data_IF_368992727497
#
_entry.id   IF_368992727497
#
_cell.length_a   1.000
_cell.length_b   1.000
_cell.length_c   1.000
_cell.angle_alpha   90.00
_cell.angle_beta   90.00
_cell.angle_gamma   90.00
#
_symmetry.space_group_name_H-M   'P 1'
#
loop_
_entity.id
_entity.type
_entity.pdbx_description
1 polymer ?
#
# COMPACT_ATOMS: atom_id res chain seq x y z
N UNK A 1 -19.56 -35.81 -61.83
CA UNK A 1 -18.86 -35.03 -60.83
C UNK A 1 -19.48 -34.48 -59.66
N UNK A 2 -20.90 -34.22 -59.97
CA UNK A 2 -21.51 -33.33 -58.54
C UNK A 2 -22.40 -34.01 -57.51
N UNK A 3 -22.05 -35.59 -57.33
CA UNK A 3 -22.44 -36.23 -56.47
C UNK A 3 -21.15 -36.78 -55.84
N UNK A 4 -20.26 -36.50 -55.96
CA UNK A 4 -18.72 -36.70 -55.23
C UNK A 4 -18.55 -35.86 -54.93
N UNK A 5 -18.73 -34.56 -55.27
CA UNK A 5 -18.29 -33.61 -54.83
C UNK A 5 -19.12 -32.87 -53.58
N UNK A 6 -20.51 -33.85 -53.40
CA UNK A 6 -21.09 -33.92 -52.33
C UNK A 6 -20.99 -34.50 -50.95
N UNK A 7 -20.64 -35.24 -51.37
CA UNK A 7 -20.06 -36.68 -50.41
C UNK A 7 -18.44 -36.26 -49.63
N UNK A 8 -17.64 -35.76 -50.30
CA UNK A 8 -16.36 -35.05 -49.82
C UNK A 8 -16.60 -33.77 -49.28
N UNK A 9 -18.10 -32.92 -48.99
CA UNK A 9 -18.13 -31.52 -48.61
C UNK A 9 -18.69 -31.96 -47.13
N UNK A 10 -19.28 -33.34 -46.73
CA UNK A 10 -20.13 -33.69 -46.16
C UNK A 10 -19.14 -34.75 -44.83
N UNK A 11 -17.99 -35.33 -45.39
CA UNK A 11 -17.19 -35.74 -44.62
C UNK A 11 -16.05 -34.68 -43.63
N UNK A 12 -15.42 -33.32 -44.95
CA UNK A 12 -15.23 -32.43 -44.17
C UNK A 12 -15.91 -31.88 -43.15
N UNK A 13 -17.45 -31.62 -43.36
CA UNK A 13 -18.02 -30.77 -42.32
C UNK A 13 -18.37 -31.50 -41.29
N UNK A 14 -18.07 -33.03 -41.42
CA UNK A 14 -18.48 -34.64 -40.15
C UNK A 14 -16.84 -34.07 -39.18
N UNK A 15 -15.75 -34.01 -40.18
CA UNK A 15 -14.55 -33.97 -39.10
C UNK A 15 -13.90 -32.89 -38.75
N UNK A 16 -14.92 -31.56 -39.16
CA UNK A 16 -14.66 -30.25 -38.49
C UNK A 16 -15.73 -30.33 -37.46
N UNK A 17 -16.76 -30.69 -37.21
CA UNK A 17 -17.54 -31.17 -35.50
C UNK A 17 -16.88 -32.25 -34.96
N UNK A 18 -16.41 -32.83 -34.85
CA UNK A 18 -15.85 -33.89 -34.60
C UNK A 18 -14.18 -33.25 -33.37
N UNK A 19 -13.71 -31.97 -34.12
CA UNK A 19 -12.51 -31.71 -33.58
C UNK A 19 -12.96 -30.21 -32.71
N UNK A 20 -14.27 -29.89 -32.36
CA UNK A 20 -14.62 -29.38 -31.68
C UNK A 20 -14.80 -29.42 -30.07
N UNK A 21 -14.63 -30.65 -29.76
CA UNK A 21 -14.82 -31.10 -28.36
C UNK A 21 -13.86 -31.53 -27.61
N UNK A 22 -12.75 -29.91 -27.68
CA UNK A 22 -11.42 -29.82 -26.87
C UNK A 22 -12.14 -29.39 -25.50
N UNK A 23 -12.96 -30.26 -24.50
CA UNK A 23 -12.70 -29.51 -23.31
C UNK A 23 -11.88 -29.05 -22.71
N UNK A 24 -11.68 -27.62 -22.68
CA UNK A 24 -10.92 -26.83 -21.95
C UNK A 24 -11.20 -27.12 -20.71
N UNK A 25 -10.97 -27.80 -19.98
CA UNK A 25 -10.34 -27.99 -18.58
C UNK A 25 -9.39 -26.62 -18.10
N UNK A 26 -10.98 -25.22 -17.36
CA UNK A 26 -9.61 -25.05 -16.92
C UNK A 26 -9.05 -25.33 -15.53
N UNK A 27 -7.68 -25.06 -15.62
CA UNK A 27 -7.03 -25.47 -14.67
C UNK A 27 -7.05 -24.73 -13.65
N UNK A 28 -7.77 -25.32 -12.42
CA UNK A 28 -7.82 -24.99 -11.48
C UNK A 28 -6.32 -25.26 -10.92
N UNK A 29 -5.97 -24.16 -10.76
CA UNK A 29 -4.69 -24.39 -10.78
C UNK A 29 -4.70 -24.33 -8.68
N UNK A 30 -4.02 -25.27 -8.55
CA UNK A 30 -3.82 -26.03 -6.88
C UNK A 30 -2.94 -24.48 -6.15
N UNK A 31 -2.63 -23.55 -7.01
CA UNK A 31 -2.05 -22.58 -6.50
C UNK A 31 -2.32 -21.53 -5.98
N UNK A 32 -3.89 -21.31 -6.29
CA UNK A 32 -5.28 -20.28 -6.14
C UNK A 32 -5.64 -20.94 -4.27
N UNK A 33 -5.00 -21.62 -3.68
CA UNK A 33 -5.44 -21.86 -2.41
C UNK A 33 -4.76 -20.46 -1.37
N UNK A 34 -5.98 -20.00 -0.56
CA UNK A 34 -5.05 -18.89 0.31
C UNK A 34 -5.43 -19.08 1.50
N UNK A 35 -4.81 -18.90 2.70
CA UNK A 35 -5.73 -18.84 3.96
C UNK A 35 -5.84 -17.37 4.30
N UNK A 36 -6.81 -16.59 5.13
CA UNK A 36 -7.34 -15.48 5.48
C UNK A 36 -6.20 -15.40 6.92
N UNK A 37 -6.25 -14.43 7.15
CA UNK A 37 -5.79 -13.95 8.24
C UNK A 37 -6.39 -12.69 8.83
N UNK A 38 -7.62 -12.23 9.70
CA UNK A 38 -8.07 -11.22 10.19
C UNK A 38 -8.02 -10.83 11.44
N UNK A 39 -8.04 -9.46 11.43
CA UNK A 39 -8.47 -8.96 12.96
C UNK A 39 -8.23 -7.61 13.32
N UNK A 40 -7.77 -7.12 14.40
CA UNK A 40 -7.77 -5.65 15.10
C UNK A 40 -6.46 -5.56 15.56
N UNK A 41 -6.10 -4.79 15.22
CA UNK A 41 -4.55 -3.76 15.70
C UNK A 41 -5.16 -2.82 17.04
N UNK A 42 -4.53 -3.09 18.09
CA UNK A 42 -4.78 -2.34 19.67
C UNK A 42 -3.28 -1.69 19.91
N UNK A 43 -3.42 -1.00 20.46
CA UNK A 43 -2.01 -0.15 21.43
C UNK A 43 -2.25 -1.08 22.69
N UNK A 44 -1.64 -1.58 23.21
CA UNK A 44 -1.02 -2.71 24.46
C UNK A 44 -1.37 -1.63 25.46
N UNK A 45 -0.91 -0.78 25.79
CA UNK A 45 -1.28 -0.53 27.22
C UNK A 45 -2.52 0.53 26.86
N UNK A 46 -3.22 1.29 26.05
CA UNK A 46 -4.30 2.17 26.04
C UNK A 46 -5.64 1.65 25.60
N UNK A 47 -5.42 0.50 24.45
CA UNK A 47 -6.60 -0.43 24.00
C UNK A 47 -6.84 0.27 23.01
N UNK A 48 -6.58 1.32 22.72
CA UNK A 48 -7.42 1.91 21.35
C UNK A 48 -6.32 0.91 20.25
N UNK A 49 -8.28 1.22 19.12
CA UNK A 49 -7.82 0.65 17.78
C UNK A 49 -6.64 1.29 17.11
N UNK A 50 -5.30 1.13 16.68
CA UNK A 50 -4.59 1.75 15.75
C UNK A 50 -4.69 1.78 14.32
N UNK A 51 -4.70 2.87 14.03
CA UNK A 51 -5.45 2.97 12.22
C UNK A 51 -3.72 2.81 11.30
N UNK A 52 -4.38 2.51 10.44
CA UNK A 52 -3.11 2.62 8.92
C UNK A 52 -1.76 2.09 9.75
N UNK A 53 -1.98 0.62 10.80
CA UNK A 53 -0.98 -0.17 10.88
C UNK A 53 -0.77 -1.14 9.76
N UNK A 54 0.20 -1.30 9.19
CA UNK A 54 1.42 -1.75 8.08
C UNK A 54 1.20 -3.67 8.43
N UNK A 55 0.56 -4.30 7.48
CA UNK A 55 0.52 -5.95 7.82
C UNK A 55 0.92 -6.37 6.30
N UNK A 56 1.91 -6.91 6.46
CA UNK A 56 2.93 -7.53 5.68
C UNK A 56 3.33 -9.13 5.36
N UNK A 57 3.74 -9.29 4.25
CA UNK A 57 3.97 -11.05 4.29
C UNK A 57 5.86 -10.65 4.27
N UNK A 58 7.00 -10.87 5.44
CA UNK A 58 8.63 -10.90 4.79
C UNK A 58 8.89 -11.11 3.92
N UNK A 59 9.67 -10.61 3.34
CA UNK A 59 9.94 -10.80 2.28
C UNK A 59 9.29 -10.83 0.36
N UNK A 60 8.19 -10.54 0.83
CA UNK A 60 7.23 -10.65 -0.44
C UNK A 60 6.60 -9.22 -0.48
N UNK A 61 5.60 -8.81 -1.74
CA UNK A 61 5.19 -7.45 -1.97
C UNK A 61 3.57 -7.67 -1.43
N UNK A 62 3.29 -8.42 -0.34
CA UNK A 62 1.57 -8.74 -0.16
C UNK A 62 1.92 -8.01 1.18
N UNK A 63 1.06 -7.19 1.07
CA UNK A 63 0.57 -6.57 2.63
C UNK A 63 -0.96 -5.85 2.44
N UNK A 64 -1.35 -4.96 3.19
CA UNK A 64 -2.68 -4.48 3.63
C UNK A 64 -2.61 -3.72 4.94
N UNK A 65 -3.18 -2.44 4.82
CA UNK A 65 -3.53 -2.06 5.61
C UNK A 65 -4.60 -1.66 7.23
N UNK A 66 -4.24 -1.50 8.53
CA UNK A 66 -5.70 -1.50 9.12
C UNK A 66 -6.27 -0.05 9.00
N UNK A 67 -8.09 -0.59 8.81
CA UNK A 67 -8.96 0.59 8.56
C UNK A 67 -9.02 1.62 9.54
N UNK A 68 -9.72 2.40 9.76
CA UNK A 68 -10.06 3.30 10.61
C UNK A 68 -10.54 2.59 12.32
N UNK A 69 -11.27 1.59 12.34
CA UNK A 69 -11.43 0.79 13.15
C UNK A 69 -10.44 -0.51 13.70
N UNK A 70 -9.37 0.17 12.79
CA UNK A 70 -8.13 -0.80 13.41
C UNK A 70 -8.27 -2.40 13.04
N UNK A 71 -9.10 -2.65 12.05
CA UNK A 71 -9.34 -3.97 11.25
C UNK A 71 -8.64 -3.81 10.06
N UNK A 72 -8.22 -5.30 10.14
CA UNK A 72 -7.60 -5.94 8.82
C UNK A 72 -8.10 -7.02 8.47
N UNK A 73 -7.39 -7.37 6.72
CA UNK A 73 -7.55 -8.57 6.45
C UNK A 73 -6.55 -8.87 5.46
N UNK A 74 -5.78 -9.98 5.28
CA UNK A 74 -4.89 -10.13 4.36
C UNK A 74 -4.81 -11.81 4.10
N UNK A 75 -4.75 -11.78 2.51
CA UNK A 75 -4.80 -13.19 2.14
C UNK A 75 -3.26 -13.60 2.06
N UNK A 76 -3.22 -14.88 2.32
CA UNK A 76 -1.50 -15.43 2.12
C UNK A 76 -1.97 -16.86 1.22
N UNK A 77 -1.69 -16.61 0.02
CA UNK A 77 -1.30 -17.75 -0.32
C UNK A 77 -0.23 -19.06 0.07
N UNK A 78 -0.77 -20.13 -0.25
CA UNK A 78 -0.20 -21.41 -0.03
C UNK A 78 1.43 -21.79 -0.09
N UNK A 79 0.82 -20.90 -2.08
CA UNK A 79 2.73 -21.31 -2.39
C UNK A 79 3.42 -20.04 -1.94
N UNK A 80 3.76 -19.07 -0.60
CA UNK A 80 4.07 -18.34 -0.52
C UNK A 80 4.81 -19.07 0.87
N UNK A 81 4.76 -19.94 1.16
CA UNK A 81 5.22 -20.90 2.16
C UNK A 81 5.50 -19.74 3.41
N UNK A 82 4.96 -18.59 3.61
CA UNK A 82 4.64 -17.54 4.83
C UNK A 82 4.53 -18.28 6.13
N UNK A 83 5.33 -18.07 6.99
CA UNK A 83 5.44 -18.45 8.37
C UNK A 83 4.67 -17.58 9.55
N UNK A 84 4.85 -16.48 9.02
CA UNK A 84 4.33 -15.26 9.60
C UNK A 84 3.55 -13.85 8.96
N UNK A 85 3.08 -13.47 9.78
CA UNK A 85 2.51 -11.85 8.89
C UNK A 85 3.09 -10.90 10.07
N UNK A 86 3.82 -10.42 9.24
CA UNK A 86 4.19 -8.82 10.03
C UNK A 86 3.30 -7.73 10.46
N UNK A 87 3.26 -7.21 11.78
CA UNK A 87 2.48 -6.23 12.23
C UNK A 87 3.10 -4.68 12.18
N UNK A 88 3.34 -3.84 11.43
CA UNK A 88 4.12 -2.79 12.19
C UNK A 88 3.54 -1.04 12.10
N UNK A 89 3.87 -0.37 12.88
CA UNK A 89 3.50 0.80 12.93
C UNK A 89 4.49 1.80 13.53
N UNK A 90 4.38 2.85 13.19
CA UNK A 90 5.45 4.04 13.31
C UNK A 90 5.20 4.21 14.85
N UNK A 91 6.45 4.27 16.01
CA UNK A 91 6.61 4.56 17.10
C UNK A 91 5.93 3.29 18.59
N UNK A 92 5.86 2.01 17.66
CA UNK A 92 5.57 0.55 18.09
C UNK A 92 6.93 -0.45 17.84
N UNK A 93 6.81 -1.61 18.58
CA UNK A 93 7.61 -2.69 18.28
C UNK A 93 6.67 -3.63 17.13
N UNK A 94 7.24 -4.08 16.59
CA UNK A 94 6.73 -5.10 15.21
C UNK A 94 6.39 -5.96 16.31
N UNK A 95 4.84 -6.56 15.68
CA UNK A 95 3.97 -7.69 16.45
C UNK A 95 4.22 -8.97 15.00
N UNK A 96 3.87 -9.84 15.42
CA UNK A 96 4.17 -10.77 14.39
C UNK A 96 2.96 -12.43 14.82
N UNK A 97 2.03 -12.47 13.51
CA UNK A 97 1.36 -13.32 13.73
C UNK A 97 1.86 -14.86 13.08
N UNK A 98 1.91 -15.55 13.78
CA UNK A 98 2.27 -17.19 13.36
C UNK A 98 1.11 -17.19 12.24
N UNK A 99 1.46 -17.99 11.47
CA UNK A 99 0.53 -18.27 10.44
C UNK A 99 0.79 -20.08 9.82
N UNK A 100 -0.43 -20.60 9.90
CA UNK A 100 -0.70 -22.13 9.93
C UNK A 100 -1.13 -22.88 8.53
N UNK A 101 -1.64 -23.94 8.31
CA UNK A 101 -2.35 -24.37 6.88
C UNK A 101 -3.85 -23.65 7.49
N UNK A 102 -4.34 -22.92 8.27
CA UNK A 102 -5.93 -22.57 8.53
C UNK A 102 -6.07 -21.39 8.66
N UNK A 103 -6.84 -20.36 8.00
CA UNK A 103 -7.59 -19.65 8.36
C UNK A 103 -7.47 -18.89 10.03
N UNK A 104 -7.08 -17.98 10.30
CA UNK A 104 -7.12 -16.94 11.41
C UNK A 104 -8.08 -15.94 11.38
N UNK A 105 -8.86 -15.67 11.89
CA UNK A 105 -10.27 -14.90 12.35
C UNK A 105 -10.09 -14.68 13.71
N UNK A 106 -10.62 -12.99 13.67
CA UNK A 106 -10.97 -12.27 14.69
C UNK A 106 -9.71 -11.86 15.43
N UNK A 107 -8.61 -12.23 14.98
CA UNK A 107 -7.21 -12.05 16.36
C UNK A 107 -6.91 -10.42 16.54
N UNK A 108 -6.67 -10.99 17.42
CA UNK A 108 -6.45 -9.30 18.28
C UNK A 108 -5.28 -9.46 18.59
N UNK A 109 -4.07 -8.29 17.88
CA UNK A 109 -2.75 -7.80 18.16
C UNK A 109 -3.15 -7.16 18.68
N UNK A 110 -1.78 -6.83 20.07
CA UNK A 110 -1.47 -5.44 20.55
C UNK A 110 0.11 -5.09 20.42
N UNK A 111 -0.10 -3.93 20.02
CA UNK A 111 1.45 -3.61 19.68
C UNK A 111 1.45 -2.86 20.98
N UNK A 112 3.05 -3.18 21.41
CA UNK A 112 3.78 -1.96 22.33
C UNK A 112 4.51 -1.21 21.95
N UNK A 113 4.14 0.51 22.54
CA UNK A 113 4.51 1.39 22.00
C UNK A 113 5.94 1.13 22.64
N UNK A 114 6.97 1.36 21.45
CA UNK A 114 8.14 1.90 21.53
C UNK A 114 8.75 2.86 22.34
N UNK A 115 8.93 2.79 23.57
CA UNK A 115 8.97 3.92 24.52
C UNK A 115 10.89 3.97 24.50
N UNK A 116 11.39 3.09 23.59
CA UNK A 116 12.90 3.76 23.89
C UNK A 116 13.18 5.10 23.97
N UNK A 117 12.60 5.79 24.86
CA UNK A 117 12.83 7.25 25.07
C UNK A 117 14.59 7.11 24.86
N UNK A 118 14.78 7.39 23.87
CA UNK A 118 16.58 7.84 23.40
C UNK A 118 17.25 8.77 24.82
N UNK A 119 17.58 8.00 25.70
CA UNK A 119 18.58 8.43 26.65
C UNK A 119 19.43 9.38 25.95
N UNK A 120 18.44 11.04 26.23
CA UNK A 120 18.91 12.29 25.75
C UNK A 120 19.95 12.30 24.70
N UNK A 121 19.19 12.13 23.34
CA UNK A 121 19.91 12.73 22.33
C UNK A 121 19.81 14.22 22.90
N UNK A 122 20.58 14.36 23.14
CA UNK A 122 21.29 15.62 23.46
C UNK A 122 20.75 16.83 21.74
N UNK A 123 19.41 17.28 22.18
CA UNK A 123 18.71 17.97 21.20
C UNK A 123 19.32 19.75 21.12
N UNK A 124 20.90 19.43 20.54
CA UNK A 124 20.93 20.64 20.23
C UNK A 124 19.75 21.91 19.96
N UNK A 125 19.57 22.74 20.43
CA UNK A 125 18.42 23.15 20.59
C UNK A 125 18.78 24.40 19.35
N UNK A 126 18.56 23.62 18.43
CA UNK A 126 18.84 24.41 17.69
C UNK A 126 17.24 24.55 16.32
N UNK A 127 16.57 25.78 15.94
CA UNK A 127 15.57 25.81 14.73
C UNK A 127 15.40 24.76 14.25
N UNK A 128 14.01 23.82 14.37
CA UNK A 128 14.12 23.14 13.96
C UNK A 128 13.69 23.04 11.93
N UNK A 129 13.78 24.47 11.70
CA UNK A 129 13.69 24.86 10.78
C UNK A 129 15.33 24.64 9.85
N UNK A 130 16.14 24.49 10.63
CA UNK A 130 17.10 24.27 10.25
C UNK A 130 17.86 22.94 9.80
N UNK A 131 17.05 21.71 10.32
CA UNK A 131 16.81 20.34 9.94
C UNK A 131 15.96 19.91 8.84
N UNK A 132 15.21 20.78 8.64
CA UNK A 132 14.43 20.56 7.27
C UNK A 132 14.88 21.47 6.16
N UNK A 133 15.60 22.13 6.55
CA UNK A 133 16.70 23.07 5.09
C UNK A 133 17.64 22.00 4.85
N UNK A 134 18.49 21.57 6.12
CA UNK A 134 19.81 20.64 5.81
C UNK A 134 19.14 19.15 5.09
N UNK A 135 17.96 18.50 5.40
CA UNK A 135 17.06 17.16 4.89
C UNK A 135 16.99 17.77 3.65
N UNK A 136 16.38 18.94 2.90
CA UNK A 136 16.50 19.59 1.46
C UNK A 136 17.56 19.71 0.95
N UNK A 137 18.94 19.85 1.61
CA UNK A 137 19.69 20.23 0.40
C UNK A 137 20.53 18.58 0.27
N UNK A 138 20.34 17.54 1.26
CA UNK A 138 20.66 16.52 1.37
C UNK A 138 20.13 15.25 0.78
N UNK A 139 18.73 16.14 -0.14
CA UNK A 139 17.90 15.00 -0.85
C UNK A 139 18.91 14.21 -2.28
N UNK A 140 19.64 15.21 -2.48
CA UNK A 140 20.30 14.13 -4.03
C UNK A 140 21.61 13.48 -3.42
N UNK A 141 21.60 13.34 -2.19
CA UNK A 141 22.70 12.31 -1.72
C UNK A 141 22.02 11.70 -0.64
N UNK A 142 21.32 11.45 -0.34
CA UNK A 142 20.06 10.43 0.21
C UNK A 142 18.97 9.94 -0.19
N UNK A 143 18.42 10.04 -1.39
CA UNK A 143 17.36 9.80 -2.08
C UNK A 143 17.75 8.84 -3.28
N UNK A 144 17.75 7.87 -4.05
CA UNK A 144 17.90 7.37 -4.99
C UNK A 144 18.18 7.88 -6.84
N UNK A 145 19.58 7.86 -6.50
CA UNK A 145 19.91 8.34 -8.18
C UNK A 145 19.62 7.45 -9.43
N UNK A 146 19.16 6.67 -9.31
CA UNK A 146 18.90 5.99 -10.72
C UNK A 146 17.43 5.46 -10.62
N UNK A 147 17.05 5.43 -11.96
CA UNK A 147 15.34 4.50 -11.71
C UNK A 147 14.83 3.36 -10.91
N UNK A 148 14.09 3.17 -10.21
CA UNK A 148 13.77 2.03 -9.31
C UNK A 148 11.88 2.26 -9.19
N UNK A 149 11.52 0.78 -9.06
CA UNK A 149 10.48 0.34 -9.09
C UNK A 149 10.23 0.06 -7.63
N UNK A 150 9.22 0.69 -6.91
CA UNK A 150 8.35 0.41 -5.82
C UNK A 150 7.28 -0.33 -6.19
N UNK A 151 6.62 -1.41 -5.02
CA UNK A 151 6.04 -2.12 -5.11
C UNK A 151 5.19 -1.49 -4.06
N UNK A 152 3.64 -1.03 -3.92
CA UNK A 152 2.94 -0.15 -2.82
C UNK A 152 1.44 -0.90 -2.75
N UNK A 153 0.94 -0.68 -1.69
CA UNK A 153 -0.35 -0.76 -1.52
C UNK A 153 -1.13 0.34 -1.31
N UNK A 154 -2.51 0.74 -2.25
CA UNK A 154 -3.06 1.87 -2.28
C UNK A 154 -4.88 1.66 -1.89
N UNK A 155 -4.78 2.08 -1.18
CA UNK A 155 -6.19 2.49 -0.36
C UNK A 155 -7.07 3.84 -0.87
N UNK A 156 -8.07 3.94 -1.42
CA UNK A 156 -9.15 5.19 -1.49
C UNK A 156 -10.10 4.74 -0.42
N UNK A 157 -10.45 5.52 0.10
CA UNK A 157 -11.83 5.25 0.81
C UNK A 157 -13.12 6.75 0.76
N UNK A 158 -13.87 6.31 0.54
CA UNK A 158 -14.94 7.60 0.79
C UNK A 158 -16.49 6.83 1.89
N UNK A 159 -16.39 7.55 2.91
CA UNK A 159 -17.30 7.55 4.20
C UNK A 159 -18.87 8.49 4.11
N UNK A 160 -19.32 8.02 4.35
CA UNK A 160 -20.73 9.09 4.85
C UNK A 160 -21.36 8.68 5.80
N UNK A 161 -20.60 9.48 7.14
CA UNK A 161 -20.81 8.94 8.50
C UNK A 161 -20.16 7.70 8.55
N UNK A 162 -21.02 6.72 9.62
CA UNK A 162 -19.60 5.98 9.84
C UNK A 162 -19.84 4.58 9.07
N UNK A 163 -20.13 4.86 7.53
CA UNK A 163 -20.31 3.97 6.39
C UNK A 163 -19.39 3.94 5.43
N UNK A 164 -18.57 3.65 4.75
CA UNK A 164 -17.97 3.73 3.62
C UNK A 164 -18.99 3.37 2.63
N UNK A 165 -18.81 3.94 1.66
CA UNK A 165 -19.80 4.31 0.84
C UNK A 165 -18.53 3.90 -0.76
N UNK A 166 -17.10 4.08 -0.70
CA UNK A 166 -16.29 3.61 -1.75
C UNK A 166 -15.10 3.33 -0.95
N UNK A 167 -15.14 1.29 -1.43
CA UNK A 167 -13.55 1.33 -0.95
C UNK A 167 -13.05 0.79 -1.95
N UNK A 168 -11.78 1.79 -2.46
CA UNK A 168 -10.89 1.07 -3.76
C UNK A 168 -9.40 0.80 -3.66
N UNK A 169 -8.85 -0.29 -3.67
CA UNK A 169 -7.33 -1.06 -3.03
C UNK A 169 -6.69 -1.69 -4.58
N UNK A 170 -6.04 -1.02 -4.31
CA UNK A 170 -4.61 -1.66 -5.40
C UNK A 170 -3.59 -1.98 -4.91
N UNK A 171 -2.95 -3.24 -5.45
CA UNK A 171 -1.00 -2.89 -5.43
C UNK A 171 -1.16 -2.70 -6.70
N UNK A 172 -0.06 -1.63 -6.49
CA UNK A 172 0.57 -1.05 -7.49
C UNK A 172 2.05 -0.85 -7.49
N UNK A 173 2.90 -0.99 -8.79
CA UNK A 173 3.83 -1.10 -9.11
C UNK A 173 4.22 0.49 -9.52
N UNK A 174 4.92 1.35 -9.03
CA UNK A 174 5.45 2.49 -8.89
C UNK A 174 6.69 3.05 -10.02
N UNK A 175 6.85 2.49 -11.01
CA UNK A 175 8.43 3.34 -11.56
C UNK A 175 8.43 4.86 -11.47
N UNK A 176 9.68 5.03 -10.69
CA UNK A 176 9.98 6.18 -10.14
C UNK A 176 11.67 6.64 -11.31
N UNK A 177 11.14 7.73 -11.76
CA UNK A 177 12.81 8.06 -12.37
C UNK A 177 13.78 8.84 -11.27
N UNK A 178 15.08 8.71 -11.35
CA UNK A 178 15.91 9.42 -10.09
C UNK A 178 15.51 10.94 -9.52
N UNK A 179 15.69 10.92 -7.98
CA UNK A 179 15.20 12.24 -7.23
C UNK A 179 15.50 13.13 -8.07
N UNK A 180 16.82 13.25 -8.68
CA UNK A 180 17.43 14.46 -9.43
C UNK A 180 16.57 15.09 -10.83
N UNK A 181 15.77 14.08 -11.28
CA UNK A 181 14.67 14.31 -12.15
C UNK A 181 13.38 15.18 -11.68
N UNK A 182 13.09 15.49 -11.53
CA UNK A 182 11.84 16.76 -10.65
C UNK A 182 10.60 16.34 -11.66
N UNK A 183 10.78 16.02 -12.42
CA UNK A 183 9.87 15.79 -13.30
C UNK A 183 9.01 14.57 -13.19
N UNK A 184 7.52 14.93 -12.27
CA UNK A 184 6.92 14.04 -11.89
C UNK A 184 6.08 13.12 -12.59
N UNK A 185 5.73 13.74 -14.11
CA UNK A 185 5.09 13.21 -15.10
C UNK A 185 6.00 11.96 -15.65
N UNK A 186 7.15 11.70 -15.12
CA UNK A 186 7.72 10.27 -15.78
C UNK A 186 7.54 9.73 -15.12
N UNK A 187 7.38 9.29 -14.03
CA UNK A 187 6.84 8.55 -12.91
C UNK A 187 5.63 7.74 -13.62
N UNK A 188 5.87 6.58 -13.61
CA UNK A 188 4.66 5.76 -13.96
C UNK A 188 4.53 4.63 -13.12
N UNK A 189 2.85 4.68 -13.10
CA UNK A 189 1.89 3.69 -11.47
C UNK A 189 1.42 2.65 -12.73
N UNK A 190 1.64 1.26 -12.60
CA UNK A 190 0.79 0.36 -12.66
C UNK A 190 0.27 -0.25 -11.89
N UNK A 191 -1.00 -0.94 -12.35
CA UNK A 191 -1.82 -1.24 -10.84
C UNK A 191 -1.57 -2.75 -11.72
N UNK A 192 -1.24 -3.83 -10.47
CA UNK A 192 -1.06 -4.95 -10.88
C UNK A 192 -2.39 -6.24 -10.47
N UNK A 193 -2.70 -5.66 -9.16
CA UNK A 193 -3.93 -6.01 -9.08
C UNK A 193 -5.14 -5.08 -8.32
N UNK A 194 -6.08 -5.19 -8.46
CA UNK A 194 -7.32 -4.13 -7.74
C UNK A 194 -8.59 -4.63 -7.71
N UNK A 195 -9.23 -4.29 -6.46
CA UNK A 195 -10.45 -4.49 -6.26
C UNK A 195 -11.51 -3.37 -5.33
N UNK A 196 -12.78 -2.59 -5.94
CA UNK A 196 -13.69 -1.78 -6.04
C UNK A 196 -14.67 -2.09 -5.46
N UNK A 197 -15.07 -1.89 -3.96
CA UNK A 197 -16.45 -1.97 -3.36
C UNK A 197 -16.98 -0.68 -3.23
N UNK A 198 -18.41 -0.66 -3.99
CA UNK A 198 -19.87 0.54 -4.04
C UNK A 198 -20.58 0.27 -3.20
N UNK A 199 -21.13 1.20 -2.72
CA UNK A 199 -22.30 1.38 -2.40
C UNK A 199 -22.94 0.89 -3.23
N UNK A 200 -24.64 -0.36 -2.73
CA UNK A 200 -25.54 -0.02 -3.67
C UNK A 200 -26.54 0.82 -3.32
N UNK A 201 -26.76 1.58 -2.92
CA UNK A 201 -27.76 2.78 -2.17
C UNK A 201 -27.53 3.77 -3.05
N UNK A 202 -28.80 4.13 -4.13
CA UNK A 202 -28.79 5.05 -4.88
C UNK A 202 -28.27 6.65 -4.55
N UNK A 203 -28.49 6.68 -3.29
CA UNK A 203 -28.43 8.21 -2.45
C UNK A 203 -27.02 8.14 -1.90
N UNK A 204 -26.20 7.27 -1.88
CA UNK A 204 -24.83 7.29 -1.61
C UNK A 204 -23.90 7.75 -3.02
N UNK A 205 -24.34 9.02 -3.71
CA UNK A 205 -23.15 9.49 -4.56
C UNK A 205 -22.11 10.19 -3.95
N UNK A 206 -20.88 9.95 -4.78
CA UNK A 206 -19.69 10.72 -4.34
C UNK A 206 -19.69 12.76 -4.48
N UNK A 207 -20.12 13.19 -3.72
CA UNK A 207 -20.30 14.98 -4.24
C UNK A 207 -18.85 15.16 -4.58
N UNK A 208 -17.57 14.92 -4.13
CA UNK A 208 -16.44 14.82 -5.01
C UNK A 208 -15.92 13.75 -5.43
N UNK A 209 -15.67 13.56 -6.69
CA UNK A 209 -15.05 12.64 -7.13
C UNK A 209 -13.47 12.71 -7.10
N UNK A 210 -12.52 12.26 -6.32
CA UNK A 210 -11.03 12.15 -6.64
C UNK A 210 -10.65 11.88 -7.63
N UNK A 211 -10.02 12.62 -8.74
CA UNK A 211 -9.42 12.19 -9.66
C UNK A 211 -8.01 11.92 -9.67
N UNK A 212 -7.36 11.12 -10.32
CA UNK A 212 -6.28 10.21 -10.66
C UNK A 212 -6.01 8.94 -9.65
N UNK A 213 -7.16 8.57 -8.61
CA UNK A 213 -6.41 6.98 -8.25
C UNK A 213 -5.44 7.06 -8.06
N UNK A 214 -4.81 5.57 -8.14
CA UNK A 214 -2.98 5.40 -7.95
C UNK A 214 -2.21 6.51 -8.25
N UNK A 215 -2.41 7.10 -9.08
CA UNK A 215 -1.35 8.28 -9.52
C UNK A 215 -1.09 9.32 -9.09
N UNK A 216 -2.23 9.87 -8.15
CA UNK A 216 -2.10 10.83 -7.44
C UNK A 216 -0.84 10.62 -5.90
N UNK A 217 -0.63 9.49 -5.93
CA UNK A 217 0.62 8.96 -4.92
C UNK A 217 2.19 9.24 -5.62
N UNK A 218 2.20 9.81 -7.25
CA UNK A 218 3.32 10.23 -8.11
C UNK A 218 3.35 11.68 -7.56
N UNK A 219 2.19 12.10 -7.26
CA UNK A 219 1.98 13.81 -7.65
C UNK A 219 1.92 14.01 -6.03
N UNK A 220 1.57 13.42 -4.90
CA UNK A 220 1.87 14.33 -3.84
C UNK A 220 3.45 13.50 -3.21
N UNK A 221 4.28 13.12 -4.06
CA UNK A 221 5.37 12.81 -3.09
C UNK A 221 6.20 14.61 -2.97
N UNK A 222 6.46 15.24 -1.90
CA UNK A 222 6.96 16.13 -1.88
C UNK A 222 8.06 16.17 -1.46
N UNK A 223 9.20 15.21 -1.99
CA UNK A 223 10.11 15.39 -2.09
C UNK A 223 10.84 15.18 -3.63
N UNK A 224 10.15 15.05 -4.77
CA UNK A 224 9.94 14.99 -6.15
C UNK A 224 9.54 16.34 -7.00
N UNK A 225 8.53 16.58 -5.52
CA UNK A 225 7.44 18.34 -6.12
C UNK A 225 7.57 18.97 -5.37
N UNK A 226 8.72 19.43 -4.89
CA UNK A 226 8.89 20.62 -3.42
C UNK A 226 8.04 21.72 -3.26
N UNK A 227 7.41 21.85 -4.50
CA UNK A 227 6.80 23.37 -4.56
C UNK A 227 5.42 23.03 -3.43
N UNK A 228 5.25 21.50 -3.28
CA UNK A 228 4.21 21.11 -2.25
C UNK A 228 4.39 21.58 -0.54
N UNK A 229 5.66 21.64 -0.13
CA UNK A 229 6.42 22.02 0.99
C UNK A 229 7.39 21.37 1.06
N UNK A 230 8.16 20.96 0.41
CA UNK A 230 9.93 21.38 0.68
C UNK A 230 10.57 22.12 -0.34
N UNK A 231 9.90 23.40 -0.69
CA UNK A 231 10.95 24.60 -1.32
C UNK A 231 10.99 25.39 -0.66
N UNK A 232 12.42 25.94 -0.66
CA UNK A 232 13.24 26.70 0.37
C UNK A 232 12.58 28.13 0.40
N UNK A 233 11.94 28.47 -0.43
CA UNK A 233 11.03 29.65 -0.82
C UNK A 233 9.97 29.77 0.21
N UNK A 234 9.24 28.41 0.19
CA UNK A 234 8.01 28.57 1.50
C UNK A 234 8.34 28.25 2.64
N UNK A 235 9.25 27.54 2.63
CA UNK A 235 9.52 27.34 4.71
C UNK A 235 9.40 28.28 5.14
N UNK A 236 9.80 30.01 4.86
CA UNK A 236 9.44 30.65 6.17
C UNK A 236 7.53 31.44 6.24
N UNK A 237 6.84 30.74 5.37
CA UNK A 237 5.38 30.70 5.51
C UNK A 237 5.20 29.37 6.92
N UNK A 238 5.93 28.74 7.10
CA UNK A 238 5.25 27.64 7.77
C UNK A 238 6.12 27.78 9.57
N UNK A 239 5.56 27.78 10.62
CA UNK A 239 5.89 27.19 11.72
C UNK A 239 6.65 25.99 11.92
N UNK A 240 7.88 25.53 12.37
CA UNK A 240 8.31 24.53 12.76
C UNK A 240 8.52 24.17 14.64
N UNK A 241 7.93 22.39 15.12
CA UNK A 241 8.50 22.40 15.70
C UNK A 241 8.81 20.86 16.12
N UNK A 242 10.27 20.75 17.12
CA UNK A 242 10.26 19.20 17.48
C UNK A 242 9.47 18.68 18.25
N UNK A 243 9.31 17.69 17.61
CA UNK A 243 8.30 16.10 18.24
C UNK A 243 9.26 15.77 18.97
N UNK A 244 8.48 14.19 19.81
CA UNK A 244 9.45 13.19 20.31
C UNK A 244 10.10 12.64 19.32
N UNK A 245 11.15 12.18 19.29
CA UNK A 245 11.95 11.23 18.57
C UNK A 245 11.32 10.20 18.29
N UNK A 246 11.39 9.33 17.25
CA UNK A 246 10.78 7.94 16.78
C UNK A 246 11.78 6.63 16.16
N UNK A 247 11.47 5.56 16.66
CA UNK A 247 12.60 4.49 16.04
C UNK A 247 11.83 4.14 15.05
N UNK A 248 12.59 4.27 13.78
CA UNK A 248 12.27 3.42 12.72
C UNK A 248 13.11 2.40 11.98
N UNK A 249 13.11 1.13 11.97
CA UNK A 249 13.80 0.47 11.54
C UNK A 249 15.27 0.23 12.76
N UNK A 250 15.40 0.62 13.92
CA UNK A 250 16.26 0.14 14.87
C UNK A 250 16.90 1.89 14.22
N UNK A 251 16.20 2.66 13.89
CA UNK A 251 17.47 3.58 14.09
C UNK A 251 16.29 4.92 14.43
N UNK A 252 17.02 6.06 15.11
CA UNK A 252 16.47 7.33 15.60
C UNK A 252 15.78 8.25 14.78
N UNK A 253 14.78 9.05 14.54
CA UNK A 253 14.26 9.74 13.90
C UNK A 253 14.10 10.85 14.41
N UNK A 254 14.56 11.85 13.79
CA UNK A 254 13.57 13.39 14.39
C UNK A 254 12.11 13.32 13.67
N UNK A 255 10.95 13.91 14.60
CA UNK A 255 10.25 14.39 14.09
C UNK A 255 9.36 15.67 13.81
N UNK A 256 9.65 16.47 13.24
CA UNK A 256 8.97 18.02 12.75
C UNK A 256 7.73 17.92 12.22
N UNK A 257 6.74 18.34 13.04
CA UNK A 257 5.55 19.03 12.87
C UNK A 257 5.72 20.44 12.24
N UNK A 258 4.59 20.75 11.52
CA UNK A 258 4.64 22.32 10.81
C UNK A 258 3.14 22.64 10.67
N UNK A 259 3.35 23.68 10.36
CA UNK A 259 2.03 24.73 10.20
C UNK A 259 1.90 25.60 9.46
N UNK A 260 0.85 26.39 8.66
CA UNK A 260 1.48 27.78 8.25
C UNK A 260 1.08 28.60 9.17
N UNK A 261 1.86 29.80 8.90
CA UNK A 261 1.74 30.95 10.01
C UNK A 261 1.15 31.83 9.46
#
# INVERSE_FOLDING_TARGET
MKALCKQTMGFILMILLACGVTSIKAQDSADDEFITVSGVVKDKQTRKKLEYVNISIPGTNVGTITNNDGEFSIKVKNGLHARQVEVSHIGYLNGLIPVNDKDILECTVLLEPNMNTLSEVIIRAGDPRYIVEEAIEKVNKNYITTGSMLTGFYRETAQKGRRYINISEAVIDVYKTPYKDRNVERDRVQIYKGRKLLSEKASDTLAVKLLGGPNLSVYVDVVKNPDLLLDPNILPYYAFRMEESVMLNDRPHYVISFQPQ
#
